data_IF_577536884718
#
_entry.id   IF_577536884718
#
_cell.length_a   1.000
_cell.length_b   1.000
_cell.length_c   1.000
_cell.angle_alpha   90.00
_cell.angle_beta   90.00
_cell.angle_gamma   90.00
#
_symmetry.space_group_name_H-M   'P 1'
#
loop_
_entity.id
_entity.type
_entity.pdbx_description
1 polymer ?
#
# COMPACT_ATOMS: atom_id res chain seq x y z
N UNK A 1 -17.11 15.03 -21.15
CA UNK A 1 -17.69 14.85 -19.37
C UNK A 1 -16.96 12.98 -19.13
N UNK A 2 -16.40 13.10 -18.18
CA UNK A 2 -16.25 11.96 -18.20
C UNK A 2 -17.25 11.26 -17.13
N UNK A 3 -18.25 10.38 -17.08
CA UNK A 3 -19.04 9.50 -16.15
C UNK A 3 -18.60 8.63 -16.09
N UNK A 4 -17.98 8.87 -14.60
CA UNK A 4 -17.29 8.17 -13.76
C UNK A 4 -18.40 7.47 -12.48
N UNK A 5 -19.14 6.70 -12.54
CA UNK A 5 -19.50 5.93 -11.07
C UNK A 5 -18.81 5.73 -9.80
N UNK A 6 -19.22 7.14 -8.95
CA UNK A 6 -18.23 6.13 -7.21
C UNK A 6 -18.76 5.22 -6.51
N UNK A 7 -18.02 4.45 -6.47
CA UNK A 7 -18.28 3.54 -5.46
C UNK A 7 -17.47 3.72 -4.08
N UNK A 8 -17.85 2.96 -2.96
CA UNK A 8 -17.43 3.92 -1.88
C UNK A 8 -17.43 2.10 -1.35
N UNK A 9 -16.22 1.90 -1.15
CA UNK A 9 -16.48 0.50 0.14
C UNK A 9 -15.50 0.81 1.18
N UNK A 10 -16.20 0.07 2.65
CA UNK A 10 -15.81 0.57 3.94
C UNK A 10 -15.37 -0.75 4.68
N UNK A 11 -13.88 -0.68 4.99
CA UNK A 11 -13.53 -1.64 5.81
C UNK A 11 -13.34 -1.57 7.05
N UNK A 12 -13.69 -2.27 8.30
CA UNK A 12 -13.06 -2.17 9.92
C UNK A 12 -12.45 -3.59 9.88
N UNK A 13 -11.21 -3.41 10.84
CA UNK A 13 -10.50 -4.25 11.65
C UNK A 13 -9.94 -4.07 12.64
N UNK A 14 -10.18 -4.58 13.43
CA UNK A 14 -9.73 -4.76 15.21
C UNK A 14 -8.21 -5.23 15.27
N UNK A 15 -7.42 -4.25 15.61
CA UNK A 15 -5.86 -5.14 15.37
C UNK A 15 -5.26 -4.97 16.82
N UNK A 16 -4.76 -5.79 18.04
CA UNK A 16 -4.02 -5.94 19.22
C UNK A 16 -2.92 -5.07 19.12
N UNK A 17 -2.72 -3.87 18.44
CA UNK A 17 -1.20 -3.20 18.51
C UNK A 17 -1.19 -1.77 18.45
N UNK A 18 -0.29 -1.33 18.31
CA UNK A 18 -0.01 0.59 18.61
C UNK A 18 -0.80 1.07 17.26
N UNK A 19 -1.54 1.84 17.36
CA UNK A 19 -1.77 2.52 16.27
C UNK A 19 -0.51 2.76 14.87
N UNK A 20 0.83 3.56 15.91
CA UNK A 20 1.66 3.68 15.22
C UNK A 20 2.63 2.63 14.29
N UNK A 21 2.06 0.78 14.41
CA UNK A 21 3.02 -0.05 14.20
C UNK A 21 1.62 -0.57 12.98
N UNK A 22 0.90 -0.17 13.11
CA UNK A 22 -0.49 0.19 11.84
C UNK A 22 -0.12 1.08 10.72
N UNK A 23 0.05 1.81 10.94
CA UNK A 23 0.65 3.12 10.38
C UNK A 23 2.42 2.61 9.60
N UNK A 24 2.84 2.01 10.38
CA UNK A 24 4.56 1.26 9.62
C UNK A 24 4.15 0.41 8.59
N UNK A 25 3.07 -0.56 8.42
CA UNK A 25 3.00 -1.16 7.71
C UNK A 25 2.82 -1.10 6.21
N UNK A 26 1.83 0.21 6.03
CA UNK A 26 1.87 0.63 4.73
C UNK A 26 2.92 1.97 4.23
N UNK A 27 3.78 1.94 5.18
CA UNK A 27 5.10 3.26 4.70
C UNK A 27 6.35 2.19 4.37
N UNK A 28 6.65 1.32 4.98
CA UNK A 28 8.20 0.46 5.28
C UNK A 28 7.64 -0.55 4.07
N UNK A 29 8.60 -0.36 3.30
CA UNK A 29 9.20 -1.46 1.81
C UNK A 29 9.21 -2.63 2.79
N UNK A 30 9.50 -3.12 4.03
CA UNK A 30 10.33 -4.52 4.43
C UNK A 30 9.10 -5.15 4.76
N UNK A 31 7.92 -4.45 5.37
CA UNK A 31 6.51 -4.41 5.57
C UNK A 31 5.20 -4.54 4.05
N UNK A 32 5.40 -3.78 3.39
CA UNK A 32 4.60 -3.26 2.59
C UNK A 32 4.66 -4.80 1.83
N UNK A 33 5.87 -4.87 1.39
CA UNK A 33 6.25 -6.78 0.15
C UNK A 33 5.82 -7.67 0.88
N UNK A 34 5.31 -8.03 1.87
CA UNK A 34 4.87 -9.15 2.24
C UNK A 34 3.14 -8.81 2.39
N UNK A 35 2.32 -8.20 1.82
CA UNK A 35 1.09 -8.20 2.23
C UNK A 35 0.26 -6.82 0.94
N UNK A 36 1.06 -5.65 0.83
CA UNK A 36 0.13 -5.01 -0.23
C UNK A 36 0.26 -5.21 -1.60
N UNK A 37 -0.93 -5.73 -2.15
CA UNK A 37 -0.99 -6.12 -3.47
C UNK A 37 -0.07 -7.77 -3.88
N UNK A 38 0.46 -7.78 -2.69
CA UNK A 38 1.54 -8.94 -3.56
C UNK A 38 1.84 -10.03 -1.99
N UNK A 39 2.98 -11.04 -2.14
CA UNK A 39 2.50 -11.51 -1.12
C UNK A 39 4.30 -12.09 -1.07
N UNK A 40 4.78 -12.24 0.33
CA UNK A 40 6.39 -12.11 0.80
C UNK A 40 7.13 -13.07 -0.81
N UNK A 41 6.06 -14.58 -0.85
CA UNK A 41 7.09 -15.43 -1.83
C UNK A 41 6.79 -15.13 -3.24
N UNK A 42 5.92 -13.68 -3.45
CA UNK A 42 5.48 -13.50 -5.05
C UNK A 42 5.96 -12.01 -5.33
N UNK A 43 6.58 -11.46 -4.18
CA UNK A 43 6.99 -9.76 -4.52
C UNK A 43 8.57 -10.54 -4.96
N UNK A 44 8.63 -8.98 -6.14
CA UNK A 44 9.39 -8.97 -7.11
C UNK A 44 10.03 -7.56 -6.94
N UNK A 45 8.91 -6.73 -6.84
CA UNK A 45 10.12 -4.67 -6.58
C UNK A 45 8.70 -4.44 -5.40
N UNK A 46 9.60 -3.80 -4.34
CA UNK A 46 8.68 -2.75 -3.89
C UNK A 46 9.40 -1.57 -3.34
N UNK A 47 8.59 -0.75 -4.16
CA UNK A 47 9.56 1.18 -3.98
C UNK A 47 8.14 1.96 -3.27
N UNK A 48 8.76 2.23 -2.29
CA UNK A 48 7.73 3.87 -1.69
C UNK A 48 8.74 4.28 -1.23
N UNK A 49 8.00 6.14 -1.72
CA UNK A 49 8.71 7.22 -1.17
C UNK A 49 7.42 7.56 -0.08
N UNK A 50 7.49 7.49 1.01
CA UNK A 50 6.07 7.72 2.11
C UNK A 50 6.46 9.59 1.92
N UNK A 51 5.22 10.06 2.29
CA UNK A 51 4.98 11.83 2.64
C UNK A 51 3.98 11.96 0.66
N UNK A 52 3.36 12.95 1.59
CA UNK A 52 2.58 14.01 0.22
C UNK A 52 3.54 14.17 -1.19
N UNK A 53 2.60 13.82 -2.09
CA UNK A 53 3.43 13.64 -3.73
C UNK A 53 4.68 12.66 -3.59
N UNK A 54 4.82 11.71 -3.01
CA UNK A 54 5.63 10.59 -2.77
C UNK A 54 4.99 9.33 -4.02
N UNK A 55 5.34 8.85 -3.92
CA UNK A 55 4.94 7.53 -5.18
C UNK A 55 5.57 6.13 -4.49
N UNK A 56 4.80 5.03 -5.00
CA UNK A 56 4.92 4.14 -4.41
C UNK A 56 4.32 2.99 -5.85
N UNK A 57 5.77 1.84 -5.65
CA UNK A 57 5.03 1.07 -7.01
C UNK A 57 5.84 -0.75 -6.21
N UNK A 58 4.60 -1.54 -6.59
CA UNK A 58 4.56 -3.04 -6.24
C UNK A 58 4.36 -3.51 -7.45
N UNK A 59 5.42 -4.47 -7.79
CA UNK A 59 5.40 -5.86 -9.13
C UNK A 59 5.49 -7.18 -7.84
N UNK A 60 3.84 -7.59 -8.33
CA UNK A 60 3.97 -9.01 -7.83
C UNK A 60 4.32 -10.01 -8.90
N UNK A 61 4.98 -11.78 -9.12
CA UNK A 61 5.45 -12.25 -9.87
C UNK A 61 4.33 -13.57 -9.71
N UNK A 62 3.66 -14.07 -10.30
CA UNK A 62 2.47 -15.02 -10.25
C UNK A 62 2.36 -15.83 -11.75
N UNK A 63 2.51 -17.11 -11.63
CA UNK A 63 2.40 -17.79 -12.92
C UNK A 63 3.01 -17.14 -13.91
N UNK A 64 4.27 -17.37 -13.92
CA UNK A 64 4.75 -16.41 -14.98
C UNK A 64 5.08 -14.98 -15.70
N UNK A 65 3.77 -14.25 -15.09
CA UNK A 65 3.43 -13.16 -15.19
C UNK A 65 3.65 -12.10 -14.17
N UNK A 66 3.91 -10.81 -14.76
CA UNK A 66 4.12 -9.48 -13.71
C UNK A 66 2.84 -8.82 -13.28
N UNK A 67 2.59 -8.50 -12.37
CA UNK A 67 1.57 -7.63 -11.75
C UNK A 67 1.76 -6.39 -11.31
N UNK A 68 1.46 -5.12 -11.88
CA UNK A 68 2.48 -3.78 -11.00
C UNK A 68 1.25 -3.15 -10.98
N UNK A 69 0.90 -2.50 -9.69
CA UNK A 69 0.18 -1.55 -9.42
C UNK A 69 0.93 -0.45 -8.49
N UNK A 70 0.60 1.18 -9.07
CA UNK A 70 1.53 1.89 -8.78
C UNK A 70 0.58 2.95 -8.18
N UNK A 71 0.55 3.94 -7.52
CA UNK A 71 -0.02 5.13 -7.09
C UNK A 71 1.37 6.23 -6.21
N UNK A 72 0.45 7.23 -6.18
CA UNK A 72 0.77 8.49 -5.32
C UNK A 72 0.07 8.57 -4.16
N UNK A 73 0.84 9.54 -2.81
CA UNK A 73 0.22 9.82 -1.65
C UNK A 73 -0.41 11.45 -2.10
N UNK A 74 -1.52 11.30 -1.69
CA UNK A 74 -2.30 12.81 -1.78
C UNK A 74 -2.57 13.38 -0.48
N UNK A 75 -2.27 12.74 0.70
CA UNK A 75 -2.83 12.90 2.20
C UNK A 75 -2.02 12.03 3.22
N UNK A 76 -1.12 12.65 3.89
CA UNK A 76 -0.43 11.61 5.16
C UNK A 76 -0.42 12.42 6.19
N UNK A 77 -1.33 11.85 7.11
CA UNK A 77 -0.92 12.28 8.49
C UNK A 77 -0.64 11.23 9.52
N UNK A 78 0.94 11.53 9.70
CA UNK A 78 1.58 11.13 10.35
C UNK A 78 1.32 11.58 11.89
N UNK A 79 1.00 10.11 12.82
CA UNK A 79 0.49 9.69 14.35
C UNK A 79 1.76 10.63 15.03
N UNK A 80 1.84 11.44 14.92
CA UNK A 80 3.17 12.65 16.25
C UNK A 80 2.31 12.72 17.53
N UNK A 81 3.31 11.76 18.71
CA UNK A 81 3.23 12.12 20.02
C UNK A 81 2.88 13.81 20.38
#
# INVERSE_FOLDING_TARGET
>A
MNNYSKITFTMVRDFDVAPEEVFEVWINPDMIKKWFFTLEGTNKITRNTPGVGGSWEIVDHRNGKDYRAIGEYFEMNVLKN
#
